data_IF_944294585500
#
_entry.id   IF_944294585500
#
_cell.length_a   1.000
_cell.length_b   1.000
_cell.length_c   1.000
_cell.angle_alpha   90.00
_cell.angle_beta   90.00
_cell.angle_gamma   90.00
#
_symmetry.space_group_name_H-M   'P 1'
#
loop_
_entity.id
_entity.type
_entity.pdbx_description
1 polymer ?
#
# COMPACT_ATOMS: atom_id res chain seq x y z
N UNK A 1 -5.72 5.88 -15.16
CA UNK A 1 -6.44 4.74 -15.66
C UNK A 1 -5.43 4.14 -14.45
N UNK A 2 -7.27 2.83 -14.45
CA UNK A 2 -7.32 2.13 -13.27
C UNK A 2 -6.13 0.61 -13.52
N UNK A 3 -6.14 0.28 -14.31
CA UNK A 3 -4.95 -0.44 -14.78
C UNK A 3 -3.43 -0.38 -14.51
N UNK A 4 -3.35 0.90 -14.81
CA UNK A 4 -1.95 1.39 -14.23
C UNK A 4 -1.54 1.36 -12.94
N UNK A 5 -2.35 1.87 -12.82
CA UNK A 5 -2.56 2.13 -10.66
C UNK A 5 -2.64 0.70 -9.85
N UNK A 6 -3.66 0.00 -10.69
CA UNK A 6 -3.60 -1.80 -9.91
C UNK A 6 -1.91 -2.47 -10.25
N UNK A 7 -1.47 -1.96 -11.15
CA UNK A 7 -0.23 -2.88 -11.40
C UNK A 7 0.93 -1.84 -10.76
N UNK A 8 1.27 -0.51 -10.38
CA UNK A 8 1.86 0.24 -9.72
C UNK A 8 1.65 -0.38 -8.60
N UNK A 9 0.32 -0.56 -7.80
CA UNK A 9 0.05 -0.62 -6.00
C UNK A 9 1.17 -2.15 -6.22
N UNK A 10 0.17 -3.26 -6.75
CA UNK A 10 0.93 -4.56 -6.59
C UNK A 10 2.17 -4.63 -6.90
N UNK A 11 3.35 -3.83 -7.51
CA UNK A 11 4.48 -3.89 -7.70
C UNK A 11 5.49 -3.17 -6.21
N UNK A 12 4.68 -2.19 -6.36
CA UNK A 12 5.29 -1.65 -5.10
C UNK A 12 5.17 -2.67 -3.69
N UNK A 13 3.98 -3.06 -3.40
CA UNK A 13 3.96 -4.07 -2.85
C UNK A 13 5.05 -5.37 -2.84
N UNK A 14 5.05 -6.10 -3.90
CA UNK A 14 5.99 -6.44 -4.24
C UNK A 14 7.47 -6.32 -3.53
N UNK A 15 7.82 -5.00 -3.41
CA UNK A 15 9.20 -4.45 -2.83
C UNK A 15 9.12 -5.16 -1.36
N UNK A 16 8.27 -5.06 -0.78
CA UNK A 16 8.33 -5.43 0.95
C UNK A 16 8.55 -7.07 1.10
N UNK A 17 8.58 -8.26 0.00
CA UNK A 17 8.76 -9.12 -0.21
C UNK A 17 7.87 -10.17 0.45
N UNK A 18 6.40 -9.50 0.49
CA UNK A 18 5.34 -10.78 0.95
C UNK A 18 5.31 -12.15 1.15
N UNK A 19 4.82 -12.90 1.77
CA UNK A 19 4.21 -14.40 1.37
C UNK A 19 3.49 -14.39 0.32
N UNK A 20 2.78 -13.16 -0.05
CA UNK A 20 1.93 -13.12 -1.20
C UNK A 20 1.08 -12.28 -1.03
N UNK A 21 0.23 -11.54 -2.05
CA UNK A 21 -0.71 -10.71 -2.48
C UNK A 21 -1.97 -11.26 -3.04
N UNK A 22 -3.33 -11.08 -1.96
CA UNK A 22 -4.44 -11.28 -2.55
C UNK A 22 -5.42 -10.46 -3.38
N UNK A 23 -5.94 -10.42 -4.60
CA UNK A 23 -6.47 -9.28 -5.12
C UNK A 23 -8.14 -9.67 -4.53
N UNK A 24 -8.52 -8.04 -4.47
CA UNK A 24 -9.96 -8.07 -3.80
C UNK A 24 -10.79 -7.47 -5.07
N UNK A 25 -11.48 -8.02 -5.87
CA UNK A 25 -11.51 -9.50 -6.07
C UNK A 25 -11.60 -9.81 -7.30
N UNK A 26 -12.23 -11.31 -7.46
CA UNK A 26 -12.59 -12.03 -8.91
C UNK A 26 -13.11 -11.31 -9.92
N UNK A 27 -14.78 -11.63 -9.56
CA UNK A 27 -15.44 -11.55 -10.19
C UNK A 27 -16.36 -10.02 -9.74
N UNK A 28 -16.70 -8.95 -10.90
CA UNK A 28 -18.08 -8.25 -10.66
C UNK A 28 -19.29 -8.72 -9.87
N UNK A 29 -20.27 -7.90 -9.74
CA UNK A 29 -21.22 -7.92 -8.56
C UNK A 29 -22.15 -8.14 -9.87
N UNK A 30 -23.28 -8.86 -9.89
CA UNK A 30 -24.04 -8.72 -10.59
C UNK A 30 -25.08 -7.76 -10.13
N UNK A 31 -25.25 -6.74 -11.05
CA UNK A 31 -26.35 -5.27 -10.74
C UNK A 31 -28.08 -5.71 -10.31
N UNK A 32 -28.31 -6.96 -10.56
CA UNK A 32 -29.47 -7.60 -10.10
C UNK A 32 -29.69 -7.58 -8.51
N UNK A 33 -28.10 -7.44 -8.18
CA UNK A 33 -28.40 -7.61 -7.00
C UNK A 33 -28.30 -6.25 -5.87
N UNK A 34 -28.83 -6.45 -4.53
CA UNK A 34 -28.98 -5.11 -4.15
C UNK A 34 -28.36 -5.59 -2.65
N UNK A 35 -27.85 -4.31 -2.35
CA UNK A 35 -27.37 -3.79 -1.21
C UNK A 35 -25.74 -4.00 -0.80
N UNK A 36 -25.21 -3.56 -1.83
CA UNK A 36 -23.88 -3.32 -2.39
C UNK A 36 -23.44 -1.99 -2.54
N UNK A 37 -22.37 -1.50 -1.92
CA UNK A 37 -22.09 0.12 -2.02
C UNK A 37 -22.06 0.26 -3.86
N UNK A 38 -21.83 1.03 -4.01
CA UNK A 38 -21.76 1.54 -6.17
C UNK A 38 -20.48 1.21 -6.36
N UNK A 39 -19.43 1.35 -5.74
CA UNK A 39 -18.24 0.70 -5.87
C UNK A 39 -18.05 -0.41 -6.10
N UNK A 40 -19.25 -1.34 -5.56
CA UNK A 40 -18.43 -2.68 -5.18
C UNK A 40 -18.91 -3.80 -6.30
N UNK A 41 -19.56 -3.23 -7.35
CA UNK A 41 -20.35 -3.50 -8.15
C UNK A 41 -19.01 -4.06 -9.77
N UNK A 42 -18.22 -3.00 -9.50
CA UNK A 42 -17.07 -3.18 -10.76
C UNK A 42 -15.68 -3.45 -10.46
N UNK A 43 -15.52 -4.37 -8.99
CA UNK A 43 -14.18 -4.02 -7.82
C UNK A 43 -13.45 -5.57 -8.83
N UNK A 44 -14.37 -6.30 -9.65
CA UNK A 44 -13.65 -7.13 -9.99
C UNK A 44 -12.73 -7.45 -11.10
N UNK A 45 -11.44 -8.33 -11.32
CA UNK A 45 -10.90 -8.56 -12.04
C UNK A 45 -11.52 -8.94 -13.41
N UNK A 46 -12.26 -9.67 -13.06
CA UNK A 46 -13.50 -10.21 -14.31
C UNK A 46 -14.95 -9.84 -14.21
N UNK A 47 -15.37 -9.63 -15.44
CA UNK A 47 -16.74 -8.83 -15.55
C UNK A 47 -18.01 -10.00 -15.38
N UNK A 48 -18.82 -10.27 -15.10
CA UNK A 48 -20.08 -11.16 -14.19
C UNK A 48 -20.09 -12.89 -15.60
N UNK A 49 -19.80 -11.94 -16.65
CA UNK A 49 -20.10 -12.74 -17.93
C UNK A 49 -18.52 -13.53 -17.89
N UNK A 50 -17.64 -13.68 -17.06
CA UNK A 50 -16.30 -14.08 -16.94
C UNK A 50 -15.32 -13.29 -18.26
N UNK A 51 -15.60 -12.39 -18.35
CA UNK A 51 -14.46 -11.76 -19.07
C UNK A 51 -13.02 -11.01 -18.69
N UNK A 52 -12.28 -11.12 -18.97
CA UNK A 52 -11.47 -10.37 -18.53
C UNK A 52 -11.38 -8.50 -18.54
N UNK A 53 -11.65 -8.13 -17.33
CA UNK A 53 -11.41 -6.72 -17.47
C UNK A 53 -9.73 -6.25 -17.71
N UNK A 54 -9.41 -4.98 -17.66
CA UNK A 54 -8.07 -4.31 -18.53
C UNK A 54 -7.08 -4.33 -17.26
N UNK A 55 -8.25 -4.23 -15.81
CA UNK A 55 -7.55 -4.74 -14.61
C UNK A 55 -6.94 -5.59 -14.11
N UNK A 56 -7.80 -6.78 -14.86
CA UNK A 56 -7.39 -8.38 -14.75
C UNK A 56 -6.56 -8.86 -15.47
N UNK A 57 -5.80 -8.27 -16.49
CA UNK A 57 -4.92 -8.56 -17.52
C UNK A 57 -3.61 -7.83 -17.19
N UNK A 58 -3.74 -6.32 -16.60
CA UNK A 58 -2.56 -5.70 -16.23
C UNK A 58 -1.95 -6.47 -14.80
N UNK A 59 -3.01 -7.25 -14.07
CA UNK A 59 -2.18 -7.98 -12.83
C UNK A 59 -1.62 -8.93 -13.22
N UNK A 60 -2.37 -10.22 -14.15
CA UNK A 60 -2.00 -11.33 -14.88
C UNK A 60 -0.90 -11.11 -15.49
N UNK A 61 -0.47 -10.06 -16.43
CA UNK A 61 1.07 -9.11 -16.85
C UNK A 61 1.87 -9.21 -15.81
N UNK A 62 1.57 -8.99 -14.63
CA UNK A 62 2.53 -8.30 -13.44
C UNK A 62 2.97 -10.20 -12.68
N UNK A 63 1.65 -10.75 -12.82
CA UNK A 63 2.07 -11.58 -12.16
C UNK A 63 3.35 -12.82 -13.21
N UNK A 64 2.74 -12.95 -14.36
CA UNK A 64 3.49 -13.41 -15.49
C UNK A 64 5.83 -13.22 -15.58
N UNK A 65 5.28 -11.60 -15.64
CA UNK A 65 6.56 -10.76 -15.61
C UNK A 65 7.21 -11.19 -14.11
N UNK A 66 7.09 -11.22 -12.55
CA UNK A 66 7.49 -11.47 -11.60
C UNK A 66 7.27 -12.97 -11.49
N UNK A 67 7.24 -14.27 -12.16
CA UNK A 67 7.42 -15.14 -12.23
C UNK A 67 8.60 -15.18 -13.56
N UNK A 68 8.93 -15.23 -14.38
CA UNK A 68 9.56 -15.06 -15.42
C UNK A 68 10.95 -14.26 -15.21
N UNK A 69 10.98 -13.27 -14.32
CA UNK A 69 12.04 -12.25 -13.81
C UNK A 69 11.75 -11.82 -12.70
N UNK A 70 11.84 -12.36 -11.40
CA UNK A 70 11.68 -11.95 -10.49
C UNK A 70 12.61 -11.20 -9.83
N UNK A 71 12.49 -10.05 -9.01
CA UNK A 71 13.50 -8.69 -9.01
C UNK A 71 14.67 -9.39 -7.85
N UNK A 72 15.82 -8.62 -8.08
CA UNK A 72 16.38 -9.16 -7.27
C UNK A 72 16.34 -8.71 -5.59
N UNK A 73 16.90 -9.99 -4.37
CA UNK A 73 16.30 -9.10 -2.77
C UNK A 73 16.81 -7.59 -2.62
N UNK A 74 15.61 -7.30 -1.82
CA UNK A 74 16.23 -6.06 -1.64
C UNK A 74 17.51 -5.74 -0.96
N UNK A 75 17.79 -4.84 -1.37
CA UNK A 75 19.75 -4.27 -0.35
C UNK A 75 19.28 -4.17 0.46
N UNK A 76 20.66 -4.57 1.38
CA UNK A 76 21.33 -4.79 2.76
C UNK A 76 21.26 -3.54 3.02
N UNK A 77 20.31 -2.00 3.11
CA UNK A 77 21.07 -0.78 3.61
C UNK A 77 20.26 -0.91 4.60
N UNK A 78 20.79 0.36 5.28
CA UNK A 78 20.48 1.36 6.45
C UNK A 78 19.00 2.03 6.01
N UNK A 79 17.84 1.64 6.92
CA UNK A 79 16.66 2.14 6.72
C UNK A 79 16.32 2.97 7.74
N UNK A 80 15.85 4.56 7.24
CA UNK A 80 14.97 5.39 8.42
C UNK A 80 14.10 4.35 9.41
N UNK A 81 14.52 4.58 10.99
CA UNK A 81 13.06 4.26 11.71
C UNK A 81 12.16 5.23 11.53
N UNK A 82 11.45 4.87 11.30
CA UNK A 82 9.82 5.92 11.55
C UNK A 82 9.43 5.31 13.35
N UNK A 83 9.26 5.54 14.52
CA UNK A 83 8.98 4.98 15.63
C UNK A 83 7.42 5.06 15.81
N UNK A 84 7.04 4.70 15.78
CA UNK A 84 5.61 4.39 17.08
C UNK A 84 5.13 3.86 18.06
N UNK A 85 4.95 5.09 18.85
CA UNK A 85 4.88 4.72 20.53
C UNK A 85 4.45 3.45 20.68
N UNK A 86 4.51 2.65 21.74
CA UNK A 86 3.82 1.54 22.39
C UNK A 86 2.65 1.87 22.43
N UNK A 87 1.69 0.48 22.44
CA UNK A 87 0.44 0.88 22.30
C UNK A 87 -0.80 1.92 21.95
N UNK A 88 -0.05 3.15 21.13
CA UNK A 88 -0.26 3.27 19.45
C UNK A 88 -1.41 2.90 18.61
N UNK A 89 -2.04 3.12 18.33
CA UNK A 89 -2.76 3.36 16.85
C UNK A 89 -1.84 4.36 15.96
N UNK A 90 -1.62 4.23 14.87
CA UNK A 90 -0.81 5.60 13.93
C UNK A 90 -1.98 6.27 13.12
N UNK A 91 -1.84 7.38 13.73
CA UNK A 91 -2.95 8.24 13.00
C UNK A 91 -2.65 8.74 11.86
N UNK A 92 -3.44 9.75 11.24
CA UNK A 92 -3.10 10.73 9.49
C UNK A 92 -1.70 11.30 9.93
N UNK A 93 -1.56 11.57 10.88
CA UNK A 93 0.00 12.36 11.15
C UNK A 93 1.14 11.55 10.78
N UNK A 94 1.02 10.48 11.80
CA UNK A 94 1.95 9.35 11.53
C UNK A 94 2.14 8.92 9.95
N UNK A 95 0.79 8.92 9.34
CA UNK A 95 1.21 8.92 7.90
C UNK A 95 1.89 9.72 6.91
N UNK A 96 0.98 10.72 6.99
CA UNK A 96 2.11 11.81 6.51
C UNK A 96 3.49 12.21 6.55
N UNK A 97 3.99 11.65 7.66
CA UNK A 97 4.99 11.56 7.68
C UNK A 97 6.10 10.10 7.28
N UNK A 98 5.10 9.38 7.42
CA UNK A 98 5.68 8.33 6.16
C UNK A 98 6.12 8.69 5.28
N UNK A 99 4.39 9.11 4.76
CA UNK A 99 4.75 8.81 2.99
C UNK A 99 5.62 10.28 2.20
N UNK A 100 5.60 11.09 3.43
CA UNK A 100 6.66 12.10 3.01
C UNK A 100 8.18 11.32 2.66
N UNK A 101 8.25 10.52 3.79
CA UNK A 101 10.03 9.31 3.64
C UNK A 101 9.62 8.89 2.46
N UNK A 102 8.69 8.24 2.43
CA UNK A 102 8.59 7.54 1.23
C UNK A 102 8.66 8.34 -0.03
N UNK A 103 8.00 9.01 -0.51
CA UNK A 103 8.48 10.67 -1.43
C UNK A 103 10.02 10.88 -1.58
N UNK A 104 10.60 11.50 -0.53
CA UNK A 104 12.07 11.29 -0.71
C UNK A 104 12.79 9.98 -0.92
N UNK A 105 12.33 8.99 -1.06
CA UNK A 105 13.09 7.84 -1.55
C UNK A 105 13.65 6.57 -0.58
N UNK A 106 13.55 7.20 0.67
CA UNK A 106 14.04 7.05 1.47
C UNK A 106 13.91 5.59 2.68
N UNK A 107 12.00 4.76 2.51
CA UNK A 107 11.74 3.58 2.47
C UNK A 107 12.09 3.25 3.91
N UNK A 108 11.28 4.41 5.11
CA UNK A 108 11.38 4.11 6.03
C UNK A 108 10.85 2.55 6.47
N UNK A 109 11.41 2.03 7.72
CA UNK A 109 10.72 0.85 8.49
C UNK A 109 9.96 1.73 9.77
N UNK A 110 8.82 1.55 10.23
CA UNK A 110 7.80 1.59 11.65
C UNK A 110 8.00 0.57 12.54
N UNK A 111 8.78 0.86 13.48
CA UNK A 111 9.55 0.45 14.77
C UNK A 111 8.61 1.05 15.86
N UNK A 112 8.38 -0.38 16.90
CA UNK A 112 7.46 0.16 17.87
C UNK A 112 8.73 0.64 19.50
N UNK A 113 8.54 1.52 19.75
CA UNK A 113 9.19 2.29 21.10
C UNK A 113 9.95 1.45 22.18
N UNK A 114 9.50 0.40 21.94
CA UNK A 114 9.41 -0.67 22.69
C UNK A 114 10.56 -1.91 22.56
N UNK A 115 11.43 -1.77 21.44
CA UNK A 115 12.18 -2.26 20.44
C UNK A 115 13.63 -1.41 21.27
N UNK A 116 13.99 -1.99 22.28
CA UNK A 116 14.93 -1.29 22.84
C UNK A 116 16.50 -1.41 21.98
N UNK A 117 16.63 -0.81 20.65
CA UNK A 117 17.79 -0.87 19.66
C UNK A 117 17.60 0.02 19.09
N UNK A 118 16.96 0.98 19.02
CA UNK A 118 16.86 2.18 18.27
C UNK A 118 18.10 2.74 17.40
N UNK A 119 18.48 2.32 16.12
CA UNK A 119 19.22 3.49 15.71
C UNK A 119 19.04 4.97 15.99
N UNK A 120 20.08 5.44 15.96
CA UNK A 120 19.36 7.67 16.17
C UNK A 120 18.14 8.05 15.28
N UNK A 121 16.90 8.16 16.02
CA UNK A 121 15.98 8.61 15.26
C UNK A 121 16.47 9.89 14.20
N UNK A 122 16.31 10.31 13.38
CA UNK A 122 16.13 11.07 12.50
C UNK A 122 15.93 12.77 13.48
N UNK A 123 15.52 13.79 13.55
CA UNK A 123 14.88 14.75 14.38
C UNK A 123 13.93 14.83 13.38
N UNK A 124 13.06 14.61 13.89
CA UNK A 124 11.28 15.26 13.56
C UNK A 124 11.29 16.42 13.70
N UNK A 125 11.03 17.10 12.27
CA UNK A 125 11.23 18.92 11.91
C UNK A 125 9.80 18.98 12.46
N UNK A 126 9.78 19.87 13.19
CA UNK A 126 8.21 20.71 13.65
C UNK A 126 6.93 20.19 13.37
N UNK A 127 6.38 20.13 14.47
CA UNK A 127 5.04 20.11 14.64
C UNK A 127 3.88 21.22 13.90
N UNK A 128 3.33 20.61 13.07
CA UNK A 128 2.79 22.30 12.57
C UNK A 128 1.18 22.23 13.18
N UNK A 129 1.10 23.04 14.24
CA UNK A 129 -0.27 24.01 14.67
C UNK A 129 -1.05 23.87 14.00
N UNK A 130 -2.35 23.24 13.97
CA UNK A 130 -3.33 23.25 12.92
C UNK A 130 -4.05 24.46 13.67
N UNK A 131 -5.04 25.34 12.62
CA UNK A 131 -5.64 26.30 13.03
C UNK A 131 -6.98 25.92 13.77
N UNK A 132 -7.54 26.38 14.46
CA UNK A 132 -9.10 25.75 14.96
C UNK A 132 -9.86 26.03 14.20
N UNK A 133 -10.80 24.51 14.19
CA UNK A 133 -12.05 24.87 13.63
C UNK A 133 -13.17 25.53 13.41
N UNK A 134 -13.22 26.53 13.05
CA UNK A 134 -14.54 27.40 13.62
C UNK A 134 -15.63 26.39 13.43
N UNK A 135 -16.91 26.92 14.43
CA UNK A 135 -17.99 26.22 14.46
C UNK A 135 -19.09 25.96 13.88
#
# INVERSE_FOLDING_TARGET
ELPAFARAIAARALQAEPWGITWWCSHDIDRSLSGFAELEYDLGLLTVDNEVKPVGRAIAELIAQHRSDPPPPRPDRERPALVLPAGRTPDLSFADEYFRLVDEGADPRIVVADDARAPTASPAVGALALPPRES
#
